data_IF_775525825455
#
_entry.id   IF_775525825455
#
_cell.length_a   1.000
_cell.length_b   1.000
_cell.length_c   1.000
_cell.angle_alpha   90.00
_cell.angle_beta   90.00
_cell.angle_gamma   90.00
#
_symmetry.space_group_name_H-M   'P 1'
#
loop_
_entity.id
_entity.type
_entity.pdbx_description
1 polymer ?
#
# COMPACT_ATOMS: atom_id res chain seq x y z
N UNK A 1 12.28 34.96 4.83
CA UNK A 1 10.54 34.92 4.11
C UNK A 1 10.96 33.49 4.18
N UNK A 2 10.33 32.93 5.41
CA UNK A 2 10.27 31.47 5.79
C UNK A 2 9.69 30.61 4.55
N UNK A 3 10.29 30.16 4.15
CA UNK A 3 10.05 28.61 3.25
C UNK A 3 9.54 27.37 4.02
N UNK A 4 8.38 27.60 4.02
CA UNK A 4 7.53 26.54 5.43
C UNK A 4 7.35 25.86 3.96
N UNK A 5 7.97 25.07 2.91
CA UNK A 5 8.13 24.37 2.34
C UNK A 5 7.65 22.64 2.74
N UNK A 6 6.28 22.16 2.68
CA UNK A 6 6.31 21.13 3.31
C UNK A 6 6.21 19.91 1.81
N UNK A 7 7.58 19.22 2.46
CA UNK A 7 8.29 18.01 1.33
C UNK A 7 6.78 17.12 1.53
N UNK A 8 5.75 17.83 0.58
CA UNK A 8 5.33 16.92 0.08
C UNK A 8 6.02 15.95 -0.82
N UNK A 9 6.39 14.40 -0.41
CA UNK A 9 7.28 13.41 -1.12
C UNK A 9 7.10 13.33 -2.17
N UNK A 10 7.95 14.06 -3.11
CA UNK A 10 8.03 13.58 -4.40
C UNK A 10 7.54 12.52 -4.95
N UNK A 11 6.37 12.05 -4.96
CA UNK A 11 5.78 10.65 -5.18
C UNK A 11 6.23 10.31 -6.60
N UNK A 12 6.77 9.23 -6.68
CA UNK A 12 7.45 8.54 -8.28
C UNK A 12 5.98 8.28 -9.24
N UNK A 13 6.18 8.73 -10.54
CA UNK A 13 5.53 7.99 -11.42
C UNK A 13 6.48 6.70 -11.87
N UNK A 14 5.83 5.53 -11.19
CA UNK A 14 6.48 3.98 -11.79
C UNK A 14 5.40 3.15 -11.62
N UNK A 15 4.22 3.32 -12.60
CA UNK A 15 3.18 2.45 -12.35
C UNK A 15 3.70 0.97 -12.98
N UNK A 16 4.35 1.32 -13.36
CA UNK A 16 4.64 -0.63 -13.35
C UNK A 16 5.37 -1.09 -11.88
N UNK A 17 6.12 -0.51 -11.62
CA UNK A 17 6.59 -0.42 -9.92
C UNK A 17 5.44 -1.32 -9.17
N UNK A 18 4.31 -0.32 -8.99
CA UNK A 18 3.50 0.08 -8.27
C UNK A 18 2.52 -1.31 -8.50
N UNK A 19 2.45 -1.99 -10.23
CA UNK A 19 1.56 -2.93 -9.75
C UNK A 19 2.13 -4.03 -9.50
N UNK A 20 3.89 -4.98 -9.58
CA UNK A 20 4.35 -5.53 -9.21
C UNK A 20 4.46 -5.79 -7.66
N UNK A 21 4.41 -4.61 -7.10
CA UNK A 21 4.11 -4.47 -5.68
C UNK A 21 2.73 -4.30 -5.46
N UNK A 22 1.58 -4.17 -6.15
CA UNK A 22 0.38 -4.31 -5.43
C UNK A 22 0.26 -6.01 -5.71
N UNK A 23 0.78 -6.75 -6.86
CA UNK A 23 1.01 -8.37 -7.42
C UNK A 23 1.59 -8.97 -5.91
N UNK A 24 2.69 -8.32 -5.64
CA UNK A 24 3.52 -9.15 -4.18
C UNK A 24 2.72 -8.94 -2.97
N UNK A 25 1.78 -7.93 -2.93
CA UNK A 25 0.89 -7.46 -1.10
C UNK A 25 -0.09 -8.50 -1.35
N UNK A 26 -1.00 -8.26 -2.48
CA UNK A 26 -1.76 -8.83 -2.99
C UNK A 26 -1.71 -10.73 -2.67
N UNK A 27 -0.55 -11.48 -3.16
CA UNK A 27 -0.32 -12.21 -2.98
C UNK A 27 -0.02 -13.22 -1.94
N UNK A 28 0.87 -11.95 -0.89
CA UNK A 28 1.25 -12.21 0.28
C UNK A 28 0.44 -12.39 1.36
N UNK A 29 -0.72 -10.98 1.48
CA UNK A 29 -1.55 -10.53 2.33
C UNK A 29 -2.79 -11.99 2.36
N UNK A 30 -2.76 -12.96 1.19
CA UNK A 30 -3.80 -14.05 1.24
C UNK A 30 -3.73 -14.81 2.27
N UNK A 31 -1.70 -15.24 1.73
CA UNK A 31 -1.03 -16.58 2.61
C UNK A 31 -1.32 -16.87 3.99
N UNK A 32 -1.95 -17.82 4.28
CA UNK A 32 -1.94 -18.43 5.74
C UNK A 32 -0.35 -18.23 6.82
N UNK A 33 0.63 -17.68 5.70
CA UNK A 33 1.38 -17.14 6.71
C UNK A 33 1.74 -16.10 6.78
N UNK A 34 0.04 -15.04 7.00
CA UNK A 34 -0.28 -14.02 7.58
C UNK A 34 -0.12 -14.41 8.84
N UNK A 35 -0.14 -15.53 9.93
CA UNK A 35 0.54 -15.60 10.97
C UNK A 35 1.93 -15.20 11.02
N UNK A 36 2.83 -15.09 10.67
CA UNK A 36 4.40 -14.81 10.90
C UNK A 36 3.96 -12.98 11.18
N UNK A 37 3.18 -12.41 10.06
CA UNK A 37 3.62 -10.92 10.04
C UNK A 37 2.31 -10.33 10.61
N UNK A 38 1.62 -9.68 11.44
CA UNK A 38 0.51 -9.37 12.09
C UNK A 38 -0.07 -8.34 10.91
N UNK A 39 -1.62 -8.37 10.53
CA UNK A 39 -2.41 -7.40 10.07
C UNK A 39 -2.07 -6.20 9.74
N UNK A 40 -1.77 -5.68 11.10
CA UNK A 40 -0.69 -3.93 10.94
C UNK A 40 0.11 -3.92 10.35
N UNK A 41 1.10 -4.50 10.72
CA UNK A 41 2.58 -4.53 9.66
C UNK A 41 1.51 -4.67 7.77
N UNK A 42 0.95 -5.72 7.31
CA UNK A 42 0.71 -5.41 6.31
C UNK A 42 -0.16 -4.10 5.58
N UNK A 43 -0.94 -3.74 6.66
CA UNK A 43 -1.39 -2.37 6.30
C UNK A 43 -0.44 -1.30 6.16
N UNK A 44 0.61 -1.12 7.03
CA UNK A 44 1.72 -0.10 6.69
C UNK A 44 2.60 -0.51 5.56
N UNK A 45 2.99 -1.56 4.97
CA UNK A 45 3.29 -1.46 3.81
C UNK A 45 2.88 -1.36 2.97
N UNK A 46 1.50 -1.32 2.79
CA UNK A 46 -0.16 -0.92 1.99
C UNK A 46 -0.10 0.24 1.79
N UNK A 47 -0.02 1.29 2.69
CA UNK A 47 0.15 2.49 3.15
C UNK A 47 1.05 3.07 2.53
N UNK A 48 2.38 2.81 2.74
CA UNK A 48 3.36 3.08 2.09
C UNK A 48 4.09 3.34 0.77
N UNK A 49 3.41 2.01 0.00
CA UNK A 49 3.00 2.23 -1.44
C UNK A 49 2.00 3.51 -2.21
N UNK A 50 0.82 3.66 -1.33
CA UNK A 50 0.36 4.90 -1.75
C UNK A 50 0.51 5.71 -1.26
N UNK A 51 1.70 5.80 -0.21
CA UNK A 51 2.12 7.47 0.04
C UNK A 51 3.56 7.72 -0.86
N UNK A 52 3.98 6.63 -1.12
CA UNK A 52 5.31 6.76 -1.85
C UNK A 52 5.11 6.97 -3.89
N UNK A 53 3.86 6.65 -4.04
CA UNK A 53 3.79 7.16 -5.75
C UNK A 53 2.50 7.62 -6.39
N UNK A 54 2.60 7.98 -7.18
CA UNK A 54 1.65 8.60 -7.73
C UNK A 54 0.67 7.46 -8.71
N UNK A 55 -0.46 7.13 -7.90
CA UNK A 55 -1.12 5.76 -8.48
C UNK A 55 -2.12 6.13 -9.48
N UNK A 56 -2.37 5.04 -10.39
CA UNK A 56 -3.87 5.29 -11.48
C UNK A 56 -4.48 4.90 -10.43
N UNK A 57 -6.24 5.41 -10.78
CA UNK A 57 -7.58 4.94 -10.22
C UNK A 57 -7.62 3.55 -10.09
N UNK A 58 -7.29 2.59 -11.19
CA UNK A 58 -7.39 1.19 -10.81
C UNK A 58 -6.22 0.82 -9.87
N UNK A 59 -4.98 0.76 -9.70
CA UNK A 59 -4.03 0.94 -8.18
C UNK A 59 -4.94 1.32 -7.00
N UNK A 60 -5.39 2.89 -7.06
CA UNK A 60 -6.18 3.12 -6.17
C UNK A 60 -7.27 1.96 -5.28
N UNK A 61 -7.99 1.69 -6.12
CA UNK A 61 -9.14 0.67 -5.75
C UNK A 61 -8.54 -0.55 -5.34
N UNK A 62 -7.34 -1.06 -5.95
CA UNK A 62 -6.68 -2.61 -5.53
C UNK A 62 -6.34 -1.83 -3.94
N UNK A 63 -5.68 -0.92 -3.88
CA UNK A 63 -5.03 -0.56 -2.43
C UNK A 63 -6.18 -0.77 -0.96
N UNK A 64 -7.41 -0.09 -1.91
CA UNK A 64 -8.49 -0.28 -1.11
C UNK A 64 -8.99 -1.57 -0.81
N UNK A 65 -8.99 -2.75 -1.68
CA UNK A 65 -9.43 -3.71 -1.02
C UNK A 65 -8.81 -4.58 -0.33
N UNK A 66 -7.19 -3.99 -1.00
CA UNK A 66 -6.25 -4.94 0.31
C UNK A 66 -6.31 -4.55 1.52
N UNK A 67 -6.41 -3.02 1.99
CA UNK A 67 -6.53 -2.46 3.20
C UNK A 67 -7.95 -2.88 3.95
N UNK A 68 -9.18 -2.97 3.03
CA UNK A 68 -10.29 -3.86 3.32
C UNK A 68 -10.13 -5.05 4.12
N UNK A 69 -9.37 -5.83 3.40
CA UNK A 69 -9.44 -7.59 3.79
C UNK A 69 -8.67 -7.41 5.06
N UNK A 70 -7.33 -6.55 5.40
CA UNK A 70 -6.61 -6.55 6.71
C UNK A 70 -6.95 -5.81 7.73
N UNK A 71 -8.21 -4.85 7.09
CA UNK A 71 -9.29 -4.25 8.96
C UNK A 71 -10.38 -5.24 8.89
N UNK A 72 -10.79 -5.95 8.40
CA UNK A 72 -11.69 -7.03 8.60
C UNK A 72 -10.91 -8.04 9.52
N UNK A 73 -11.85 -8.30 10.73
CA UNK A 73 -11.22 -9.38 11.51
C UNK A 73 -11.62 -10.40 11.15
N UNK A 74 -10.54 -11.86 10.80
CA UNK A 74 -11.12 -13.12 10.33
C UNK A 74 -11.53 -13.05 10.89
N UNK A 75 -13.03 -13.69 11.51
CA UNK A 75 -13.71 -14.56 12.47
C UNK A 75 -13.89 -15.50 11.24
#
# INVERSE_FOLDING_TARGET
MESNGSRQAQRFNASHVVEAELEHLDWATRQPMVRMFSADYWRRRVLAVKAAYELTHQQGVRIEQILQRLGDPVE
#
